data_IF_740146146780
#
_entry.id   IF_740146146780
#
_cell.length_a   1.000
_cell.length_b   1.000
_cell.length_c   1.000
_cell.angle_alpha   90.00
_cell.angle_beta   90.00
_cell.angle_gamma   90.00
#
_symmetry.space_group_name_H-M   'P 1'
#
loop_
_entity.id
_entity.type
_entity.pdbx_description
1 polymer ?
#
# COMPACT_ATOMS: atom_id res chain seq x y z
N UNK A 1 23.74 11.57 -4.72
CA UNK A 1 22.49 10.97 -4.03
C UNK A 1 22.19 12.63 -3.04
N UNK A 2 21.02 13.73 -2.89
CA UNK A 2 21.01 14.18 -1.80
C UNK A 2 20.47 13.58 -0.72
N UNK A 3 20.50 14.18 0.56
CA UNK A 3 20.56 13.37 1.43
C UNK A 3 18.98 13.60 2.08
N UNK A 4 18.62 13.08 3.20
CA UNK A 4 16.97 13.35 3.15
C UNK A 4 17.32 14.56 4.33
N UNK A 5 18.42 15.20 4.74
CA UNK A 5 18.36 15.87 5.88
C UNK A 5 18.73 17.37 4.55
N UNK A 6 18.78 17.13 3.74
CA UNK A 6 19.04 18.14 2.41
C UNK A 6 17.54 19.15 2.41
N UNK A 7 16.70 17.91 2.67
CA UNK A 7 15.16 18.16 1.80
C UNK A 7 14.40 19.04 3.24
N UNK A 8 15.00 18.22 4.72
CA UNK A 8 14.06 18.68 5.86
C UNK A 8 14.71 19.97 5.69
N UNK A 9 15.80 20.40 5.86
CA UNK A 9 15.83 22.01 5.79
C UNK A 9 15.96 23.03 4.58
N UNK A 10 15.56 22.34 3.70
CA UNK A 10 15.00 23.14 2.48
C UNK A 10 13.66 23.26 2.87
N UNK A 11 12.80 22.13 3.19
CA UNK A 11 11.23 22.77 3.81
C UNK A 11 11.12 23.48 4.94
N UNK A 12 12.08 23.68 5.87
CA UNK A 12 12.17 24.23 7.05
C UNK A 12 12.76 25.82 6.56
N UNK A 13 13.06 26.33 5.66
CA UNK A 13 13.71 27.45 5.08
C UNK A 13 12.48 28.05 4.46
N UNK A 14 12.10 27.03 3.00
CA UNK A 14 10.80 27.69 2.45
C UNK A 14 9.63 28.06 3.33
N UNK A 15 9.28 27.11 3.99
CA UNK A 15 8.02 27.60 5.23
C UNK A 15 8.04 28.44 6.14
N UNK A 16 9.13 28.71 6.24
CA UNK A 16 9.85 29.71 7.07
C UNK A 16 9.45 29.09 8.94
N UNK A 17 10.23 28.18 9.07
CA UNK A 17 9.81 27.12 10.62
C UNK A 17 8.67 27.04 10.12
N UNK A 18 7.57 26.25 9.43
CA UNK A 18 6.16 25.96 9.49
C UNK A 18 4.93 27.08 9.84
N UNK A 19 5.17 28.34 9.70
CA UNK A 19 4.60 29.59 9.87
C UNK A 19 4.04 30.33 8.51
N UNK A 20 4.27 29.45 7.13
CA UNK A 20 4.11 30.01 6.13
C UNK A 20 3.80 29.26 4.94
N UNK A 21 2.48 29.00 4.36
CA UNK A 21 2.27 28.31 3.26
C UNK A 21 3.16 28.38 1.78
N UNK A 22 3.98 27.10 1.33
CA UNK A 22 4.53 27.07 0.80
C UNK A 22 3.75 26.90 -0.78
N UNK A 23 3.96 28.03 -1.84
CA UNK A 23 3.56 28.02 -3.28
C UNK A 23 4.06 27.39 -4.14
N UNK A 24 3.58 26.50 -4.73
CA UNK A 24 3.85 25.07 -5.52
C UNK A 24 5.12 25.93 -6.64
N UNK A 25 5.00 26.62 -7.30
CA UNK A 25 6.47 27.17 -7.68
C UNK A 25 7.49 27.88 -7.05
N UNK A 26 6.97 28.38 -5.39
CA UNK A 26 8.73 27.93 -4.53
C UNK A 26 9.59 26.46 -5.00
N UNK A 27 8.74 25.40 -5.32
CA UNK A 27 9.13 24.40 -4.72
C UNK A 27 9.96 23.80 -6.25
N UNK A 28 8.99 24.31 -7.53
CA UNK A 28 9.02 23.94 -8.78
C UNK A 28 10.33 23.64 -9.40
N UNK A 29 11.84 24.42 -8.67
CA UNK A 29 12.87 23.88 -9.42
C UNK A 29 13.74 23.56 -7.73
N UNK A 30 13.61 23.29 -7.26
CA UNK A 30 13.88 22.39 -6.14
C UNK A 30 13.74 20.98 -6.04
N UNK A 31 14.78 20.48 -5.16
CA UNK A 31 14.63 18.99 -4.70
C UNK A 31 13.17 18.47 -4.20
N UNK A 32 12.39 19.26 -3.76
CA UNK A 32 11.03 18.68 -3.17
C UNK A 32 10.55 18.98 -4.28
N UNK A 33 10.19 19.05 -6.05
CA UNK A 33 9.30 19.76 -6.74
C UNK A 33 9.42 17.90 -7.28
N UNK A 34 7.47 17.97 -7.72
CA UNK A 34 6.82 16.12 -7.62
C UNK A 34 6.27 17.11 -8.86
N UNK A 35 7.06 16.46 -9.96
CA UNK A 35 6.00 16.52 -11.43
C UNK A 35 4.74 16.29 -11.37
N UNK A 36 3.77 16.99 -12.11
CA UNK A 36 2.64 16.76 -12.24
C UNK A 36 1.59 15.66 -12.27
N UNK A 37 2.38 14.34 -12.16
CA UNK A 37 1.71 12.95 -12.04
C UNK A 37 1.53 12.88 -10.63
N UNK A 38 1.06 13.64 -9.17
CA UNK A 38 0.95 13.21 -8.46
C UNK A 38 2.16 12.09 -7.56
N UNK A 39 3.85 12.59 -7.97
CA UNK A 39 4.79 11.87 -7.50
C UNK A 39 5.05 12.73 -6.16
N UNK A 40 4.80 13.92 -5.63
CA UNK A 40 5.28 15.08 -4.84
C UNK A 40 3.99 14.62 -3.55
N UNK A 41 2.89 14.04 -3.95
CA UNK A 41 1.84 13.85 -2.81
C UNK A 41 2.91 12.78 -2.46
N UNK A 42 3.06 11.66 -2.87
CA UNK A 42 4.08 10.64 -2.55
C UNK A 42 5.06 10.89 -1.30
N UNK A 43 5.87 11.55 -1.87
CA UNK A 43 7.23 12.03 -1.17
C UNK A 43 6.65 13.31 -0.04
N UNK A 44 6.19 13.73 0.10
CA UNK A 44 5.61 15.19 0.82
C UNK A 44 4.92 13.77 1.98
N UNK A 45 3.51 13.42 1.91
CA UNK A 45 2.66 12.20 2.77
C UNK A 45 4.13 11.24 3.54
N UNK A 46 5.46 10.78 2.75
CA UNK A 46 5.95 10.10 3.52
C UNK A 46 7.25 11.04 4.79
N UNK A 47 7.21 12.33 4.82
CA UNK A 47 8.22 13.36 5.28
C UNK A 47 7.60 14.20 6.46
N UNK A 48 6.43 14.65 6.18
CA UNK A 48 5.79 15.94 6.45
C UNK A 48 4.46 15.39 7.01
N UNK A 49 4.09 15.94 7.72
CA UNK A 49 2.30 16.38 8.33
C UNK A 49 2.61 17.89 7.64
N UNK A 50 1.03 17.49 6.59
CA UNK A 50 1.01 18.87 5.87
C UNK A 50 -0.82 19.15 5.09
N UNK A 51 -0.99 19.93 4.71
CA UNK A 51 -2.59 20.40 4.38
C UNK A 51 -2.03 20.77 2.79
N UNK A 52 -2.70 19.85 2.16
CA UNK A 52 -2.47 20.66 0.82
C UNK A 52 -3.89 21.03 0.42
N UNK A 53 -3.61 22.64 -0.35
CA UNK A 53 -4.55 23.57 -0.89
C UNK A 53 -4.72 23.14 -2.54
N UNK A 54 -5.88 23.40 -2.91
CA UNK A 54 -5.94 22.80 -4.05
C UNK A 54 -6.76 23.95 -5.09
N UNK A 55 -6.72 24.68 -5.88
CA UNK A 55 -7.11 25.57 -7.26
C UNK A 55 -8.39 25.75 -6.56
N UNK A 56 -9.25 24.75 -6.70
CA UNK A 56 -10.71 24.99 -6.37
C UNK A 56 -11.31 25.28 -5.10
N UNK A 57 -10.24 26.02 -4.37
CA UNK A 57 -10.10 26.22 -2.74
C UNK A 57 -9.97 25.11 -1.67
N UNK A 58 -10.57 24.10 -2.11
CA UNK A 58 -10.69 22.58 -1.04
C UNK A 58 -9.49 22.28 -0.70
N UNK A 59 -9.42 21.88 0.48
CA UNK A 59 -7.97 21.60 1.46
C UNK A 59 -7.91 20.26 1.52
N UNK A 60 -7.13 19.27 1.88
CA UNK A 60 -6.86 18.33 1.80
C UNK A 60 -5.78 17.95 3.00
N UNK A 61 -6.14 17.51 4.69
CA UNK A 61 -4.97 16.98 5.10
C UNK A 61 -4.13 15.98 5.04
N UNK A 62 -3.16 15.69 5.19
CA UNK A 62 -2.13 14.73 5.27
C UNK A 62 -1.62 14.45 6.42
N UNK A 63 -2.04 14.26 7.46
CA UNK A 63 -1.23 14.26 9.05
C UNK A 63 -1.50 12.74 9.54
N UNK A 64 -0.89 12.79 10.50
CA UNK A 64 -0.86 11.76 11.25
C UNK A 64 -1.64 12.41 12.91
N UNK A 65 -2.02 13.57 13.08
CA UNK A 65 -2.84 14.12 13.74
C UNK A 65 -4.05 14.82 13.11
N UNK A 66 -5.06 14.64 13.33
CA UNK A 66 -6.34 15.10 12.67
C UNK A 66 -6.76 16.33 13.14
N UNK A 67 -6.19 17.25 14.31
CA UNK A 67 -6.44 17.99 14.76
C UNK A 67 -5.29 19.30 14.20
N UNK A 68 -4.19 18.55 12.99
CA UNK A 68 -3.63 19.85 12.46
C UNK A 68 -4.40 20.11 11.28
N UNK A 69 -4.60 21.86 12.03
CA UNK A 69 -5.39 22.91 11.06
C UNK A 69 -4.75 23.99 10.63
N UNK A 70 -4.53 24.51 9.36
CA UNK A 70 -4.22 25.67 8.57
C UNK A 70 -4.76 26.92 9.60
N UNK A 71 -3.44 27.67 10.09
CA UNK A 71 -4.54 29.21 10.46
C UNK A 71 -5.14 29.74 9.63
N UNK A 72 -6.42 30.25 9.80
CA UNK A 72 -7.51 30.91 8.87
C UNK A 72 -6.80 32.44 8.68
N UNK A 73 -6.24 32.54 9.17
CA UNK A 73 -5.29 34.12 8.14
C UNK A 73 -4.46 34.01 7.38
N UNK A 74 -4.04 32.94 7.69
CA UNK A 74 -2.69 32.70 6.45
C UNK A 74 -3.18 32.10 5.23
N UNK A 75 -4.76 30.79 5.46
CA UNK A 75 -5.28 30.59 4.28
C UNK A 75 -5.94 31.64 3.86
N UNK A 76 -6.33 32.11 4.03
CA UNK A 76 -7.66 33.20 3.49
C UNK A 76 -6.15 34.64 2.62
N UNK A 77 -5.25 34.94 3.62
CA UNK A 77 -3.83 35.15 2.72
C UNK A 77 -3.60 34.55 1.60
N UNK A 78 -3.34 33.39 1.77
CA UNK A 78 -2.97 32.54 0.48
C UNK A 78 -4.47 32.63 -0.54
N UNK A 79 -5.40 32.35 -0.38
CA UNK A 79 -6.01 32.08 -1.63
C UNK A 79 -6.69 33.41 -2.35
N UNK A 80 -6.44 34.73 -1.63
CA UNK A 80 -6.64 36.16 -1.94
C UNK A 80 -5.53 36.48 -3.06
N UNK A 81 -4.23 36.00 -3.26
CA UNK A 81 -3.23 36.49 -3.87
C UNK A 81 -2.74 35.03 -4.94
N UNK A 82 -3.10 34.40 -4.63
CA UNK A 82 -3.10 32.98 -5.88
C UNK A 82 -4.06 32.92 -6.60
N UNK A 83 -4.46 33.29 -7.54
CA UNK A 83 -5.41 33.51 -8.78
C UNK A 83 -5.41 32.68 -10.05
N UNK A 84 -4.12 31.79 -9.94
CA UNK A 84 -3.61 30.62 -11.52
C UNK A 84 -4.60 30.00 -11.28
N UNK A 85 -4.78 29.88 -12.92
CA UNK A 85 -5.52 28.36 -13.72
C UNK A 85 -4.44 27.47 -13.53
N UNK A 86 -4.22 26.77 -12.69
CA UNK A 86 -3.77 24.85 -12.47
C UNK A 86 -4.35 24.39 -12.10
N UNK A 87 -4.69 23.03 -12.99
CA UNK A 87 -4.71 21.74 -11.77
C UNK A 87 -4.24 21.25 -11.19
N UNK A 88 -4.74 21.11 -9.97
CA UNK A 88 -4.24 20.48 -8.58
C UNK A 88 -3.46 21.23 -7.63
N UNK A 89 -2.52 20.66 -6.61
CA UNK A 89 -2.47 21.32 -5.75
C UNK A 89 -1.37 22.45 -5.78
N UNK A 90 -1.70 23.86 -5.60
CA UNK A 90 -1.40 24.96 -5.63
C UNK A 90 -0.43 25.99 -4.38
N UNK A 91 -1.08 24.54 -2.97
CA UNK A 91 0.07 25.62 -2.08
C UNK A 91 0.09 24.48 -0.75
N UNK A 92 0.75 24.09 -0.21
CA UNK A 92 0.87 23.38 1.13
C UNK A 92 1.36 23.98 2.52
N UNK A 93 0.97 23.58 3.13
CA UNK A 93 0.93 24.08 4.82
C UNK A 93 1.54 22.96 5.22
N UNK A 94 3.06 23.01 5.95
CA UNK A 94 3.45 21.93 6.32
C UNK A 94 3.22 22.05 7.96
N UNK A 95 3.07 21.35 8.58
CA UNK A 95 3.16 21.77 10.53
C UNK A 95 3.91 21.02 11.04
N UNK A 96 3.92 19.51 10.67
CA UNK A 96 5.67 18.73 11.36
C UNK A 96 6.27 18.12 10.55
N UNK A 97 7.08 17.76 11.04
CA UNK A 97 7.73 16.62 10.48
C UNK A 97 7.24 15.19 11.00
N UNK A 98 7.14 14.46 10.19
CA UNK A 98 6.77 13.19 11.05
C UNK A 98 7.26 12.40 11.75
N UNK A 99 6.93 12.14 12.87
CA UNK A 99 8.27 11.37 13.82
C UNK A 99 7.97 10.18 13.28
N UNK A 100 7.30 9.34 12.87
CA UNK A 100 7.36 7.56 12.57
C UNK A 100 7.58 7.33 10.92
N UNK A 101 8.82 8.05 10.00
CA UNK A 101 8.45 7.67 8.67
C UNK A 101 8.89 5.96 9.13
N UNK A 102 7.87 5.20 8.78
CA UNK A 102 8.14 3.86 8.55
C UNK A 102 8.90 3.26 7.06
N UNK A 103 9.90 3.47 6.71
CA UNK A 103 10.57 3.37 5.76
C UNK A 103 10.53 2.24 5.35
N UNK A 104 10.27 0.59 4.75
CA UNK A 104 9.99 -0.06 3.67
C UNK A 104 11.12 -0.02 2.91
N UNK A 105 12.67 -0.64 3.42
CA UNK A 105 13.11 -0.53 2.52
C UNK A 105 13.34 -1.74 1.45
N UNK A 106 14.26 -1.38 0.27
CA UNK A 106 14.09 -2.63 -0.63
C UNK A 106 15.84 -2.75 -0.86
N UNK A 107 16.69 -3.92 -0.59
CA UNK A 107 17.95 -4.14 -0.96
C UNK A 107 17.90 -4.08 -2.35
N UNK A 108 19.18 -3.64 -2.62
CA UNK A 108 19.90 -3.26 -3.80
C UNK A 108 19.86 -4.78 -4.64
N UNK A 109 20.47 -5.41 -3.84
CA UNK A 109 20.51 -7.05 -4.82
C UNK A 109 18.94 -7.83 -5.03
N UNK A 110 18.53 -7.88 -3.99
CA UNK A 110 16.71 -8.13 -3.89
C UNK A 110 15.98 -7.60 -5.17
N UNK A 111 16.36 -6.17 -4.81
CA UNK A 111 15.48 -5.16 -6.14
C UNK A 111 15.87 -5.37 -7.57
N UNK A 112 17.22 -6.12 -8.01
CA UNK A 112 17.36 -5.94 -8.89
C UNK A 112 17.06 -7.70 -8.83
N UNK A 113 17.26 -8.44 -8.35
CA UNK A 113 16.67 -10.05 -9.15
C UNK A 113 15.51 -10.47 -9.06
N UNK A 114 14.66 -9.57 -8.77
CA UNK A 114 12.71 -9.08 -8.37
C UNK A 114 12.51 -8.73 -9.62
N UNK A 115 13.20 -7.25 -10.18
CA UNK A 115 12.83 -6.62 -11.08
C UNK A 115 12.61 -7.39 -12.79
N UNK A 116 13.72 -8.20 -12.71
CA UNK A 116 14.23 -8.80 -14.02
C UNK A 116 12.70 -10.16 -14.37
N UNK A 117 12.05 -10.78 -13.04
CA UNK A 117 10.95 -11.68 -13.27
C UNK A 117 10.22 -11.02 -13.91
N UNK A 118 9.04 -12.11 -14.52
CA UNK A 118 7.47 -11.64 -15.11
C UNK A 118 6.77 -11.54 -13.48
N UNK A 119 5.81 -10.70 -13.48
CA UNK A 119 4.55 -10.51 -12.97
C UNK A 119 3.76 -11.71 -12.18
N UNK A 120 4.11 -12.05 -11.37
CA UNK A 120 3.20 -13.49 -10.83
C UNK A 120 1.82 -13.92 -10.93
N UNK A 121 1.16 -12.90 -10.86
CA UNK A 121 -0.25 -12.76 -11.09
C UNK A 121 -0.46 -12.78 -12.72
N UNK A 122 -0.15 -11.98 -13.29
CA UNK A 122 -0.37 -11.56 -14.52
C UNK A 122 0.48 -12.10 -15.57
N UNK A 123 1.74 -12.17 -15.49
CA UNK A 123 2.54 -12.71 -16.46
C UNK A 123 3.46 -11.44 -17.06
N UNK A 124 3.18 -10.52 -16.24
CA UNK A 124 3.73 -9.22 -17.53
C UNK A 124 5.03 -8.96 -17.08
N UNK A 125 6.11 -8.45 -17.81
CA UNK A 125 7.34 -8.86 -17.87
C UNK A 125 7.77 -7.27 -17.60
N UNK A 126 7.10 -6.01 -17.38
CA UNK A 126 7.70 -4.72 -16.86
C UNK A 126 6.74 -4.99 -15.46
N UNK A 127 7.93 -5.41 -14.40
CA UNK A 127 7.81 -5.40 -12.41
C UNK A 127 8.25 -4.56 -12.27
N UNK A 128 7.81 -4.22 -10.62
CA UNK A 128 8.40 -3.58 -9.53
C UNK A 128 8.69 -4.72 -8.21
N UNK A 129 9.68 -4.39 -7.74
CA UNK A 129 9.94 -5.19 -6.43
C UNK A 129 8.53 -4.87 -5.50
N UNK A 130 7.95 -6.21 -5.31
CA UNK A 130 6.82 -5.58 -3.54
C UNK A 130 7.43 -6.89 -2.64
N UNK A 131 6.77 -6.41 -1.10
CA UNK A 131 7.22 -6.58 -0.39
C UNK A 131 5.98 -7.61 -0.36
N UNK A 132 6.13 -9.33 -0.19
CA UNK A 132 4.94 -10.04 0.36
C UNK A 132 3.81 -9.45 1.12
N UNK A 133 4.28 -9.15 2.65
CA UNK A 133 3.97 -9.07 3.58
C UNK A 133 3.96 -7.37 3.75
N UNK A 134 2.90 -6.61 3.62
CA UNK A 134 2.24 -5.07 3.58
C UNK A 134 2.58 -4.38 4.69
N UNK A 135 2.29 -5.22 5.75
CA UNK A 135 2.41 -4.35 7.01
C UNK A 135 3.58 -3.99 7.55
N UNK A 136 3.87 -3.03 8.42
CA UNK A 136 5.03 -2.68 9.33
C UNK A 136 5.53 -3.37 10.55
N UNK A 137 5.15 -4.53 10.39
CA UNK A 137 5.55 -5.23 12.12
C UNK A 137 6.35 -6.79 11.72
N UNK A 138 7.11 -6.82 10.49
CA UNK A 138 8.57 -7.10 10.24
C UNK A 138 9.89 -6.64 10.89
N UNK A 139 10.52 -6.65 12.04
CA UNK A 139 11.75 -5.55 12.23
C UNK A 139 12.46 -6.42 10.96
N UNK A 140 12.59 -8.13 11.03
CA UNK A 140 13.57 -8.83 10.03
C UNK A 140 13.52 -7.97 8.45
N UNK A 141 12.31 -8.00 7.75
CA UNK A 141 11.96 -7.58 7.08
C UNK A 141 12.19 -5.89 6.70
N UNK A 142 11.73 -4.99 7.69
CA UNK A 142 12.39 -3.34 7.39
C UNK A 142 13.75 -3.34 7.57
N UNK A 143 14.97 -4.33 7.95
CA UNK A 143 16.37 -3.67 8.11
C UNK A 143 16.81 -4.76 6.42
N UNK A 144 17.36 -3.70 5.47
CA UNK A 144 18.06 -4.73 4.25
C UNK A 144 19.15 -5.62 4.37
N UNK A 145 19.59 -5.75 5.72
CA UNK A 145 20.75 -6.78 6.22
C UNK A 145 19.90 -7.95 6.45
N UNK A 146 18.91 -7.86 6.81
CA UNK A 146 18.28 -8.74 7.12
C UNK A 146 17.02 -9.68 5.83
N UNK A 147 17.06 -9.01 5.34
CA UNK A 147 15.99 -9.41 4.30
C UNK A 147 16.15 -10.64 3.41
N UNK A 148 15.55 -11.21 2.98
CA UNK A 148 15.66 -12.83 2.34
C UNK A 148 14.77 -12.50 0.69
N UNK A 149 15.33 -12.35 -0.26
CA UNK A 149 14.44 -12.53 -1.54
C UNK A 149 13.03 -13.49 -1.35
N UNK A 150 12.58 -14.36 -0.55
CA UNK A 150 11.10 -15.00 -0.36
C UNK A 150 9.85 -13.98 0.02
N UNK A 151 10.89 -12.96 0.72
CA UNK A 151 9.87 -11.99 1.10
C UNK A 151 9.61 -11.23 0.75
N UNK A 152 9.90 -10.87 -0.96
CA UNK A 152 9.75 -10.44 -1.98
C UNK A 152 9.31 -11.03 -3.12
N UNK A 153 8.23 -10.41 -3.91
CA UNK A 153 7.64 -10.72 -5.70
C UNK A 153 7.61 -9.80 -6.51
N UNK A 154 7.71 -10.10 -7.98
CA UNK A 154 7.40 -9.59 -9.00
C UNK A 154 6.02 -9.43 -8.87
N UNK A 155 5.30 -7.59 -8.80
CA UNK A 155 4.16 -7.36 -9.48
C UNK A 155 4.56 -6.46 -10.59
N UNK A 156 3.57 -6.53 -11.54
CA UNK A 156 2.94 -5.56 -12.39
C UNK A 156 2.65 -4.20 -11.65
N UNK A 157 2.86 -2.83 -12.22
CA UNK A 157 1.73 -1.86 -11.63
C UNK A 157 0.55 -1.96 -11.38
N UNK A 158 -0.31 -2.46 -12.01
CA UNK A 158 -1.66 -2.91 -12.35
C UNK A 158 -1.68 -3.90 -10.79
N UNK A 159 -1.32 -4.76 -10.89
CA UNK A 159 -1.39 -5.94 -9.94
C UNK A 159 -1.02 -5.40 -8.27
N UNK A 160 0.35 -4.61 -8.24
CA UNK A 160 0.45 -4.09 -6.97
C UNK A 160 -0.27 -3.00 -6.65
N UNK A 161 -1.14 -2.01 -7.57
CA UNK A 161 -2.28 -1.68 -7.00
C UNK A 161 -3.17 -2.30 -6.72
N UNK A 162 -3.94 -3.27 -7.44
CA UNK A 162 -5.12 -4.19 -6.74
C UNK A 162 -4.60 -4.36 -5.67
N UNK A 163 -3.71 -5.06 -4.84
CA UNK A 163 -2.71 -5.60 -4.10
C UNK A 163 -3.21 -4.60 -2.63
N UNK A 164 -2.75 -3.14 -3.00
CA UNK A 164 -2.54 -1.79 -1.96
C UNK A 164 -4.29 -1.76 -1.52
N UNK A 165 -5.05 -1.98 -2.74
CA UNK A 165 -6.03 -1.39 -2.53
C UNK A 165 -7.02 -2.65 -1.26
N UNK A 166 -6.93 -4.20 -1.82
CA UNK A 166 -7.34 -5.09 -1.22
C UNK A 166 -7.01 -5.24 0.59
N UNK A 167 -5.21 -4.51 0.73
CA UNK A 167 -4.86 -4.55 2.08
C UNK A 167 -5.58 -3.00 2.26
N UNK A 168 -5.72 -2.40 2.36
CA UNK A 168 -6.13 -1.33 2.59
C UNK A 168 -7.58 -1.82 3.15
N UNK A 169 -8.43 -2.55 2.55
CA UNK A 169 -9.68 -3.09 2.52
C UNK A 169 -9.96 -3.68 4.11
N UNK A 170 -8.90 -4.64 3.77
CA UNK A 170 -8.13 -5.57 5.20
C UNK A 170 -8.40 -5.17 6.36
N UNK A 171 -7.08 -4.18 6.13
CA UNK A 171 -7.03 -2.81 7.52
C UNK A 171 -8.01 -2.04 8.11
N UNK A 172 -9.10 -1.86 6.66
CA UNK A 172 -10.70 -1.17 7.61
C UNK A 172 -11.10 -2.35 8.03
N UNK A 173 -11.37 -3.38 7.72
CA UNK A 173 -12.55 -4.55 8.20
C UNK A 173 -11.76 -5.21 9.15
N UNK A 174 -10.13 -5.41 9.40
CA UNK A 174 -9.51 -5.58 11.08
C UNK A 174 -10.24 -4.55 12.04
N UNK A 175 -10.19 -2.94 12.26
CA UNK A 175 -10.04 -2.35 12.83
C UNK A 175 -11.92 -2.73 13.51
N UNK A 176 -12.64 -2.80 12.58
CA UNK A 176 -13.83 -3.06 13.08
C UNK A 176 -14.20 -4.76 12.96
N UNK A 177 -13.52 -5.09 13.62
CA UNK A 177 -13.94 -6.93 13.63
C UNK A 177 -15.07 -7.76 12.52
N UNK A 178 -14.74 -7.13 11.20
CA UNK A 178 -15.02 -7.51 10.03
C UNK A 178 -14.38 -8.80 9.33
N UNK A 179 -15.32 -9.37 8.64
CA UNK A 179 -14.41 -11.12 8.33
C UNK A 179 -13.50 -10.02 6.87
N UNK A 180 -12.66 -10.82 6.90
CA UNK A 180 -11.45 -10.60 5.81
C UNK A 180 -11.77 -10.02 4.39
N UNK A 181 -11.39 -9.40 3.47
CA UNK A 181 -12.11 -9.21 2.12
C UNK A 181 -11.55 -10.91 1.70
N UNK A 182 -12.09 -11.42 0.53
CA UNK A 182 -11.41 -12.72 0.17
C UNK A 182 -11.42 -12.39 -1.38
N UNK A 183 -10.54 -12.85 -1.66
CA UNK A 183 -10.22 -13.24 -3.61
C UNK A 183 -11.34 -14.01 -4.31
N UNK A 184 -11.64 -15.19 -3.49
CA UNK A 184 -12.57 -15.86 -4.26
C UNK A 184 -13.66 -16.19 -3.18
N UNK A 185 -15.15 -16.26 -3.91
CA UNK A 185 -16.19 -16.27 -3.41
C UNK A 185 -16.59 -17.93 -2.18
N UNK A 186 -15.46 -18.38 -1.67
CA UNK A 186 -15.80 -19.40 -1.14
C UNK A 186 -14.32 -19.55 -0.07
N UNK A 187 -14.48 -20.22 0.79
CA UNK A 187 -13.66 -19.93 1.62
C UNK A 187 -12.38 -21.37 1.71
N UNK A 188 -11.32 -21.35 1.75
CA UNK A 188 -10.26 -22.19 2.19
C UNK A 188 -9.51 -22.59 3.29
N UNK A 189 -9.73 -24.10 3.83
CA UNK A 189 -9.59 -24.14 5.24
C UNK A 189 -8.19 -23.49 6.02
N UNK A 190 -7.07 -22.89 5.20
CA UNK A 190 -5.69 -22.19 5.57
C UNK A 190 -6.04 -20.83 5.86
N UNK A 191 -7.09 -20.41 5.14
CA UNK A 191 -7.28 -18.66 4.95
C UNK A 191 -7.75 -18.27 6.47
N UNK A 192 -6.97 -17.07 6.95
CA UNK A 192 -7.75 -16.70 8.13
C UNK A 192 -8.57 -16.04 7.93
N UNK A 193 -9.69 -16.02 8.95
CA UNK A 193 -10.59 -15.31 8.80
C UNK A 193 -10.72 -13.88 9.17
N UNK A 194 -10.50 -13.68 10.45
CA UNK A 194 -10.37 -12.15 10.70
C UNK A 194 -8.53 -11.77 9.97
N UNK A 195 -8.04 -10.72 9.64
CA UNK A 195 -7.24 -9.79 9.68
C UNK A 195 -6.54 -9.08 11.09
N UNK A 196 -5.56 -9.67 11.91
CA UNK A 196 -4.57 -9.03 12.73
C UNK A 196 -3.43 -8.51 12.57
N UNK A 197 -3.59 -7.12 12.58
CA UNK A 197 -2.05 -5.88 11.85
C UNK A 197 -0.80 -6.57 13.14
N UNK A 198 -0.98 -7.05 14.60
CA UNK A 198 -0.27 -7.35 15.23
C UNK A 198 0.13 -9.12 15.06
N UNK A 199 -0.42 -9.74 14.40
CA UNK A 199 -0.09 -11.07 13.79
C UNK A 199 0.76 -10.69 12.62
N UNK A 200 2.03 -10.88 13.37
CA UNK A 200 2.73 -10.88 12.38
C UNK A 200 2.75 -11.91 10.73
N UNK A 201 2.40 -12.86 11.09
CA UNK A 201 1.53 -14.03 10.04
C UNK A 201 0.58 -14.44 9.79
N UNK A 202 -0.29 -13.09 9.77
CA UNK A 202 -2.09 -12.97 9.43
C UNK A 202 -2.22 -12.68 8.16
N UNK A 203 -0.85 -12.79 7.23
CA UNK A 203 -1.25 -12.70 5.85
C UNK A 203 -1.03 -13.62 4.60
N UNK A 204 0.25 -14.62 5.80
CA UNK A 204 1.03 -15.62 5.10
C UNK A 204 0.04 -16.58 4.56
N UNK A 205 -1.29 -16.61 4.60
CA UNK A 205 -1.91 -18.05 3.69
C UNK A 205 -2.79 -17.32 3.24
N UNK A 206 -2.55 -15.59 2.16
CA UNK A 206 -3.51 -15.18 1.57
C UNK A 206 -3.07 -14.72 0.12
N UNK A 207 -3.92 -14.90 -0.87
CA UNK A 207 -3.36 -15.16 -2.29
C UNK A 207 -2.85 -13.65 -2.17
N UNK A 208 -3.15 -12.35 -1.67
CA UNK A 208 -2.33 -11.14 -2.02
C UNK A 208 -0.94 -10.95 -1.41
N UNK A 209 -0.76 -12.24 -0.69
CA UNK A 209 0.83 -12.21 0.40
C UNK A 209 1.88 -13.21 -0.69
N UNK A 210 1.40 -14.45 -0.87
CA UNK A 210 1.74 -14.99 -2.05
C UNK A 210 1.25 -15.90 -3.30
N UNK A 211 0.60 -15.62 -4.47
CA UNK A 211 -0.03 -16.20 -5.40
C UNK A 211 0.03 -17.27 -5.42
N UNK A 212 1.68 -17.84 -5.90
CA UNK A 212 2.49 -18.76 -6.24
C UNK A 212 1.65 -20.09 -5.40
N UNK A 213 2.45 -19.37 -4.02
CA UNK A 213 2.23 -20.61 -3.38
C UNK A 213 0.44 -20.86 -2.80
N UNK A 214 -0.24 -19.69 -2.76
CA UNK A 214 -1.75 -19.87 -2.63
C UNK A 214 -2.22 -21.03 -3.81
N UNK A 215 -1.70 -20.46 -5.26
CA UNK A 215 -2.34 -21.90 -5.89
C UNK A 215 -2.06 -23.09 -5.82
N UNK A 216 -0.58 -23.21 -5.83
CA UNK A 216 -0.43 -24.46 -5.50
C UNK A 216 -0.71 -25.12 -3.76
N UNK A 217 -1.23 -24.23 -3.16
CA UNK A 217 -2.52 -24.64 -1.98
C UNK A 217 -3.64 -25.60 -2.35
N UNK A 218 -4.44 -24.65 -3.37
CA UNK A 218 -5.65 -25.02 -4.04
C UNK A 218 -5.20 -25.97 -4.82
N UNK A 219 -4.37 -26.43 -5.89
CA UNK A 219 -4.13 -27.42 -6.69
C UNK A 219 -3.97 -28.42 -5.85
N UNK A 220 -3.59 -28.85 -4.67
CA UNK A 220 -3.11 -29.79 -4.07
C UNK A 220 -4.67 -30.24 -3.14
N UNK A 221 -5.28 -29.04 -2.28
CA UNK A 221 -6.71 -29.25 -2.31
C UNK A 221 -7.86 -29.77 -2.94
N UNK A 222 -7.73 -29.29 -4.09
CA UNK A 222 -8.68 -29.68 -5.11
C UNK A 222 -8.45 -31.53 -5.83
N UNK A 223 -6.96 -31.37 -5.95
CA UNK A 223 -6.58 -33.00 -6.43
C UNK A 223 -6.80 -33.76 -5.10
N UNK A 224 -6.69 -33.51 -4.11
CA UNK A 224 -7.08 -34.92 -2.90
C UNK A 224 -8.54 -34.54 -2.62
N UNK A 225 -9.18 -33.96 -3.00
CA UNK A 225 -10.97 -33.54 -2.44
C UNK A 225 -11.71 -34.16 -3.65
N UNK A 226 -11.13 -33.85 -5.44
CA UNK A 226 -12.43 -34.52 -6.28
C UNK A 226 -12.36 -36.40 -6.14
N UNK A 227 -10.92 -36.87 -6.31
CA UNK A 227 -11.12 -38.02 -5.57
C UNK A 227 -12.35 -38.92 -4.56
N UNK A 228 -12.49 -38.38 -3.68
CA UNK A 228 -13.22 -38.24 -2.55
C UNK A 228 -14.62 -38.35 -2.78
N UNK A 229 -14.62 -36.94 -3.31
CA UNK A 229 -16.24 -36.53 -3.41
C UNK A 229 -16.81 -37.49 -4.84
N UNK A 230 -15.99 -37.57 -5.67
CA UNK A 230 -16.27 -38.71 -6.97
C UNK A 230 -16.79 -40.63 -5.69
N UNK A 231 -16.08 -40.80 -4.84
CA UNK A 231 -16.16 -41.55 -4.53
C UNK A 231 -17.56 -41.37 -3.55
N UNK A 232 -17.60 -40.73 -2.83
CA UNK A 232 -18.89 -40.32 -2.06
C UNK A 232 -20.52 -40.50 -3.51
N UNK A 233 -20.39 -39.60 -4.60
CA UNK A 233 -21.29 -39.53 -5.51
C UNK A 233 -21.46 -40.96 -6.01
N UNK A 234 -20.74 -41.67 -6.28
CA UNK A 234 -20.81 -43.30 -6.85
C UNK A 234 -21.52 -43.66 -5.37
N UNK A 235 -20.90 -43.72 -4.13
CA UNK A 235 -21.59 -44.45 -3.21
C UNK A 235 -23.30 -44.04 -3.25
N UNK A 236 -23.42 -42.72 -3.26
CA UNK A 236 -25.15 -42.28 -2.97
C UNK A 236 -25.52 -42.83 -4.61
N UNK A 237 -25.55 -43.07 -5.62
CA UNK A 237 -25.98 -43.31 -6.55
C UNK A 237 -26.16 -45.23 -6.48
N UNK A 238 -25.03 -46.06 -5.93
CA UNK A 238 -25.30 -46.52 -6.01
C UNK A 238 -26.55 -47.10 -5.01
N UNK A 239 -26.42 -46.61 -3.97
CA UNK A 239 -27.26 -46.88 -2.82
C UNK A 239 -29.00 -46.61 -3.28
N UNK A 240 -29.08 -45.20 -4.08
CA UNK A 240 -30.28 -45.06 -4.80
C UNK A 240 -31.18 -46.33 -5.66
N UNK A 241 -30.37 -46.51 -6.29
CA UNK A 241 -30.10 -47.84 -7.03
C UNK A 241 -30.77 -49.30 -6.35
N UNK A 242 -30.11 -49.14 -5.18
CA UNK A 242 -30.72 -50.23 -4.48
C UNK A 242 -32.53 -50.22 -3.59
N UNK A 243 -32.51 -48.78 -3.27
CA UNK A 243 -33.67 -48.32 -2.83
C UNK A 243 -35.43 -48.13 -3.82
N UNK A 244 -34.55 -48.71 -5.45
CA UNK A 244 -35.55 -48.48 -6.38
C UNK A 244 -36.01 -50.20 -7.33
N UNK A 245 -35.17 -50.76 -5.95
CA UNK A 245 -35.39 -52.33 -6.29
C UNK A 245 -36.16 -53.21 -4.85
#
# INVERSE_FOLDING_TARGET
MKNANDKKDLVISISNNFTKIIHINEIKETILYWGGNGAGDRFANKMFNYTAIYLNKSIKLYSENDNDIIPEYLLNKFLNVNTEKCNGIIGIFVHSFRLNIQIRPISKDIGINIRGLSCVICGTQKTVCDHKNDLYNDERVLCEKTQLLSDFQPLCNHCNLQKRQICKIDKIYSAKNIQRYKVYPFEFPWEKKVYDIYDINCKTDTYWYDPVEFDKKIYYYVSCTIPIVNEIKQKVRANKIKLIQ
#
